data_IF_765854430369
#
_entry.id   IF_765854430369
#
_cell.length_a   1.000
_cell.length_b   1.000
_cell.length_c   1.000
_cell.angle_alpha   90.00
_cell.angle_beta   90.00
_cell.angle_gamma   90.00
#
_symmetry.space_group_name_H-M   'P 1'
#
loop_
_entity.id
_entity.type
_entity.pdbx_description
1 polymer ?
#
# COMPACT_ATOMS: atom_id res chain seq x y z
N UNK A 1 -27.14 1.61 6.10
CA UNK A 1 -25.96 1.58 5.31
C UNK A 1 -26.18 2.68 4.25
N UNK A 2 -25.07 3.76 4.04
CA UNK A 2 -25.57 4.22 2.65
C UNK A 2 -24.73 3.64 1.97
N UNK A 3 -25.88 2.83 0.53
CA UNK A 3 -25.54 2.36 -0.52
C UNK A 3 -24.28 3.05 -1.03
N UNK A 4 -23.62 2.53 -1.18
CA UNK A 4 -22.00 2.76 -2.40
C UNK A 4 -22.44 3.75 -3.43
N UNK A 5 -22.79 4.50 -3.56
CA UNK A 5 -22.80 5.37 -5.36
C UNK A 5 -21.58 5.27 -5.96
N UNK A 6 -21.31 4.48 -6.79
CA UNK A 6 -20.63 4.75 -7.77
C UNK A 6 -20.45 6.52 -8.24
N UNK A 7 -22.00 6.59 -9.34
CA UNK A 7 -21.55 7.95 -9.95
C UNK A 7 -20.61 8.76 -9.25
N UNK A 8 -21.37 9.16 -8.22
CA UNK A 8 -20.86 10.09 -7.07
C UNK A 8 -19.08 9.96 -6.52
N UNK A 9 -18.78 8.67 -6.32
CA UNK A 9 -17.38 8.57 -6.40
C UNK A 9 -16.59 8.79 -7.42
N UNK A 10 -17.10 8.29 -9.12
CA UNK A 10 -16.33 8.80 -10.15
C UNK A 10 -16.38 10.20 -10.11
N UNK A 11 -17.59 11.11 -10.20
CA UNK A 11 -17.84 12.65 -10.43
C UNK A 11 -16.53 13.36 -9.47
N UNK A 12 -16.82 12.96 -8.24
CA UNK A 12 -15.74 13.44 -7.28
C UNK A 12 -13.67 13.13 -7.19
N UNK A 13 -13.71 12.00 -7.78
CA UNK A 13 -12.56 11.59 -8.42
C UNK A 13 -11.75 12.20 -9.94
N UNK A 14 -12.55 12.57 -10.74
CA UNK A 14 -12.62 13.44 -11.79
C UNK A 14 -12.02 15.25 -11.59
N UNK A 15 -13.58 15.47 -10.82
CA UNK A 15 -13.35 16.54 -9.94
C UNK A 15 -12.42 17.07 -9.04
N UNK A 16 -12.10 16.06 -8.21
CA UNK A 16 -11.33 16.59 -7.06
C UNK A 16 -9.95 16.41 -7.03
N UNK A 17 -9.20 14.96 -7.65
CA UNK A 17 -8.88 13.94 -7.66
C UNK A 17 -8.16 12.87 -6.77
N UNK A 18 -9.94 12.89 -5.88
CA UNK A 18 -9.81 12.22 -4.56
C UNK A 18 -11.43 11.79 -4.60
N UNK A 19 -11.60 10.42 -3.84
CA UNK A 19 -12.75 10.31 -3.35
C UNK A 19 -13.20 9.67 -2.11
N UNK A 20 -14.08 9.88 -1.10
CA UNK A 20 -14.40 9.21 0.10
C UNK A 20 -14.95 8.14 0.15
N UNK A 21 -14.99 6.40 0.72
CA UNK A 21 -15.52 5.32 0.57
C UNK A 21 -16.41 5.52 1.83
N UNK A 22 -16.94 5.74 2.38
CA UNK A 22 -17.18 5.37 3.98
C UNK A 22 -17.75 3.66 4.26
N UNK A 23 -17.30 2.97 5.12
CA UNK A 23 -17.43 1.89 5.70
C UNK A 23 -17.10 0.77 4.52
N UNK A 24 -16.06 0.91 3.88
CA UNK A 24 -15.33 0.24 2.75
C UNK A 24 -15.00 -1.06 3.34
N UNK A 25 -15.35 -1.34 4.84
CA UNK A 25 -14.62 -2.83 4.85
C UNK A 25 -15.24 -3.16 6.54
N UNK A 26 -15.65 -4.54 6.58
CA UNK A 26 -16.16 -4.54 8.34
C UNK A 26 -15.12 -4.52 8.77
N UNK A 27 -15.56 -4.60 10.67
CA UNK A 27 -14.95 -4.88 11.67
C UNK A 27 -13.84 -6.07 11.36
N UNK A 28 -14.08 -7.21 10.97
CA UNK A 28 -13.58 -8.45 11.03
C UNK A 28 -12.70 -8.25 9.64
N UNK A 29 -12.79 -8.10 8.50
CA UNK A 29 -11.89 -7.54 7.46
C UNK A 29 -10.54 -6.63 7.92
N UNK A 30 -11.07 -5.70 8.68
CA UNK A 30 -9.54 -4.73 9.60
C UNK A 30 -8.73 -5.61 10.00
N UNK A 31 -9.47 -6.11 11.10
CA UNK A 31 -8.98 -6.83 11.77
C UNK A 31 -8.11 -7.77 11.51
N UNK A 32 -8.38 -8.79 10.60
CA UNK A 32 -7.75 -9.36 9.84
C UNK A 32 -6.44 -9.06 9.31
N UNK A 33 -6.27 -8.40 8.45
CA UNK A 33 -5.18 -6.81 7.96
C UNK A 33 -4.30 -6.47 9.45
N UNK A 34 -4.96 -6.41 10.69
CA UNK A 34 -4.05 -6.07 11.58
C UNK A 34 -3.10 -7.47 12.29
N UNK A 35 -3.75 -8.20 12.21
CA UNK A 35 -2.73 -9.58 12.59
C UNK A 35 -1.92 -9.79 11.51
N UNK A 36 -2.37 -9.59 9.99
CA UNK A 36 -1.00 -9.74 9.08
C UNK A 36 -0.28 -8.41 9.41
N UNK A 37 -0.64 -7.32 10.22
CA UNK A 37 0.19 -6.22 9.76
C UNK A 37 1.24 -6.71 11.02
N UNK A 38 0.67 -7.42 12.07
CA UNK A 38 2.02 -7.83 13.89
C UNK A 38 2.77 -8.85 13.03
N UNK A 39 2.28 -9.97 11.97
CA UNK A 39 3.23 -10.93 11.80
C UNK A 39 4.34 -10.27 11.12
N UNK A 40 3.97 -9.02 9.96
CA UNK A 40 5.13 -8.90 9.44
C UNK A 40 5.81 -7.69 9.66
N UNK A 41 5.75 -6.89 11.26
CA UNK A 41 6.31 -6.68 12.10
C UNK A 41 7.24 -6.87 12.69
N UNK A 42 6.94 -8.34 13.25
CA UNK A 42 7.75 -9.03 14.03
C UNK A 42 8.71 -9.57 13.46
N UNK A 43 7.95 -9.99 11.58
CA UNK A 43 9.60 -11.12 10.64
C UNK A 43 10.48 -9.91 10.50
N UNK A 44 9.84 -8.88 10.18
CA UNK A 44 10.97 -7.56 9.71
C UNK A 44 12.40 -7.99 10.82
N UNK A 45 11.52 -7.82 12.62
CA UNK A 45 12.85 -8.05 13.54
C UNK A 45 13.26 -9.24 13.34
N UNK A 46 13.50 -10.15 12.68
CA UNK A 46 13.92 -11.90 12.90
C UNK A 46 15.68 -11.70 11.82
N UNK A 47 16.73 -11.36 12.92
CA UNK A 47 17.85 -11.22 12.47
C UNK A 47 18.28 -12.41 11.42
N UNK A 48 17.77 -13.41 11.40
CA UNK A 48 17.76 -14.73 10.14
C UNK A 48 17.05 -14.26 8.94
N UNK A 49 16.46 -13.31 9.00
CA UNK A 49 15.29 -12.97 7.60
C UNK A 49 15.55 -11.91 7.40
N UNK A 50 16.54 -11.09 6.88
CA UNK A 50 16.98 -9.45 6.87
C UNK A 50 15.69 -9.06 5.71
N UNK A 51 14.24 -8.69 5.94
CA UNK A 51 13.26 -8.01 5.56
C UNK A 51 13.47 -6.35 4.90
N UNK A 52 14.92 -5.86 5.54
CA UNK A 52 15.73 -4.74 5.75
C UNK A 52 14.99 -3.93 3.98
N UNK A 53 15.34 -4.71 2.41
CA UNK A 53 14.85 -4.52 2.13
C UNK A 53 13.70 -3.80 1.05
N UNK A 54 12.43 -4.30 2.05
CA UNK A 54 11.18 -3.60 1.98
C UNK A 54 10.97 -2.67 3.04
N UNK A 55 11.93 -2.60 3.69
CA UNK A 55 11.71 -1.26 5.02
C UNK A 55 11.97 -0.27 4.14
N UNK A 56 11.47 0.87 4.15
CA UNK A 56 11.50 2.27 3.92
C UNK A 56 11.46 3.00 5.06
N UNK A 57 11.90 4.25 5.34
CA UNK A 57 11.54 5.75 5.90
C UNK A 57 10.96 6.76 5.10
N UNK A 58 9.78 6.53 5.50
CA UNK A 58 8.53 7.72 4.89
C UNK A 58 9.03 8.66 5.88
N UNK A 59 9.41 9.23 6.66
CA UNK A 59 9.92 10.83 7.03
C UNK A 59 11.39 11.04 6.49
N UNK A 60 11.09 12.22 6.30
CA UNK A 60 12.38 12.87 6.50
C UNK A 60 13.15 12.90 7.38
N UNK A 61 14.01 12.38 7.83
CA UNK A 61 14.34 11.86 9.03
C UNK A 61 15.90 11.60 8.81
N UNK A 62 16.85 11.87 8.03
CA UNK A 62 18.08 12.08 7.86
C UNK A 62 18.19 10.56 7.60
N UNK A 63 19.32 10.85 6.20
CA UNK A 63 20.41 9.81 5.76
C UNK A 63 21.05 9.48 6.90
N UNK A 64 21.23 8.12 7.16
CA UNK A 64 22.16 7.98 8.06
C UNK A 64 21.71 7.53 9.49
N UNK A 65 20.06 7.76 9.65
CA UNK A 65 19.91 7.54 10.73
C UNK A 65 19.73 5.70 11.13
N UNK A 66 20.06 5.28 11.73
CA UNK A 66 20.16 3.59 12.22
C UNK A 66 18.46 3.00 11.67
N UNK A 67 18.05 1.53 11.86
CA UNK A 67 16.98 1.01 11.98
C UNK A 67 15.92 1.75 13.50
N UNK A 68 16.63 2.12 14.51
CA UNK A 68 15.91 2.41 15.56
C UNK A 68 15.65 3.78 15.87
N UNK A 69 15.83 4.68 14.65
CA UNK A 69 15.47 6.17 14.46
C UNK A 69 14.03 6.66 13.06
N UNK A 70 13.64 5.43 12.58
CA UNK A 70 12.41 5.48 11.68
C UNK A 70 11.92 5.79 12.41
N UNK A 71 11.13 7.31 11.12
CA UNK A 71 10.39 8.15 12.01
C UNK A 71 8.57 7.95 11.04
N UNK A 72 8.65 7.60 10.64
CA UNK A 72 7.52 6.82 9.68
C UNK A 72 7.54 5.57 9.33
N UNK A 73 7.45 4.55 9.33
CA UNK A 73 8.09 2.94 8.82
C UNK A 73 6.47 2.61 7.42
N UNK A 74 7.31 2.07 6.69
CA UNK A 74 6.89 1.68 5.30
C UNK A 74 7.37 0.24 5.13
N UNK A 75 6.55 -0.74 4.78
CA UNK A 75 6.68 -1.95 4.02
C UNK A 75 6.02 -2.32 3.13
N UNK A 76 7.49 -2.32 1.73
CA UNK A 76 6.79 -1.99 0.64
C UNK A 76 6.17 -3.44 0.28
N UNK A 77 6.04 -3.49 -1.10
CA UNK A 77 5.54 -5.02 -1.59
C UNK A 77 5.36 -5.48 -0.23
N UNK A 78 4.30 -5.90 0.36
CA UNK A 78 3.31 -6.23 1.60
C UNK A 78 3.16 -7.56 0.95
N UNK A 79 2.59 -7.65 0.48
CA UNK A 79 2.05 -8.67 -0.58
C UNK A 79 3.45 -9.99 -0.64
N UNK A 80 4.48 -9.70 -1.16
CA UNK A 80 5.42 -10.59 -1.95
C UNK A 80 5.89 -10.98 -0.08
N UNK A 81 5.71 -10.55 0.65
CA UNK A 81 5.91 -10.99 2.23
C UNK A 81 5.17 -12.16 2.69
N UNK A 82 3.98 -11.68 3.31
CA UNK A 82 2.58 -12.35 3.38
C UNK A 82 1.52 -12.46 2.08
N UNK A 83 1.68 -13.40 1.39
CA UNK A 83 0.84 -13.91 0.20
C UNK A 83 -0.54 -13.67 0.02
N UNK A 84 -1.11 -14.51 1.38
CA UNK A 84 -2.70 -14.44 2.28
C UNK A 84 -3.17 -12.88 2.21
N UNK A 85 -2.12 -11.64 2.24
CA UNK A 85 -3.07 -10.30 1.71
C UNK A 85 -3.86 -10.08 0.57
N UNK A 86 -3.28 -11.01 -0.60
CA UNK A 86 -3.96 -11.02 -2.04
C UNK A 86 -5.30 -11.85 -1.69
N UNK A 87 -5.46 -12.48 -1.06
CA UNK A 87 -6.88 -13.46 -0.65
C UNK A 87 -7.79 -12.83 0.43
N UNK A 88 -7.32 -11.66 0.98
CA UNK A 88 -8.45 -10.82 2.02
C UNK A 88 -9.81 -10.48 1.84
N UNK A 89 -10.48 -9.84 2.06
CA UNK A 89 -11.90 -9.42 1.69
C UNK A 89 -11.35 -8.21 1.15
N UNK A 90 -10.24 -7.33 2.17
CA UNK A 90 -9.89 -6.53 2.05
C UNK A 90 -9.46 -6.07 0.44
N UNK A 91 -8.63 -7.03 -0.12
CA UNK A 91 -8.05 -7.07 -0.92
C UNK A 91 -8.81 -6.86 -2.44
N UNK A 92 -9.42 -8.23 -2.54
CA UNK A 92 -10.54 -8.69 -3.13
C UNK A 92 -11.92 -7.67 -3.47
N UNK A 93 -11.80 -6.50 -2.10
CA UNK A 93 -13.33 -5.29 -2.42
C UNK A 93 -12.58 -4.23 -2.91
N UNK A 94 -11.25 -3.82 -2.55
CA UNK A 94 -10.54 -3.00 -3.36
C UNK A 94 -10.21 -2.63 -4.90
N UNK A 95 -9.64 -3.96 -5.17
CA UNK A 95 -10.02 -4.21 -6.83
C UNK A 95 -11.19 -4.07 -7.50
N UNK A 96 -12.39 -4.37 -6.63
CA UNK A 96 -13.82 -4.15 -7.49
C UNK A 96 -14.39 -2.74 -7.09
N UNK A 97 -13.96 -1.94 -6.02
CA UNK A 97 -14.09 -0.39 -6.12
C UNK A 97 -13.63 0.02 -7.07
N UNK A 98 -11.93 0.11 -7.28
CA UNK A 98 -11.17 0.41 -8.16
C UNK A 98 -11.52 0.42 -9.86
N UNK A 99 -11.94 -0.75 -9.45
CA UNK A 99 -12.51 -1.40 -11.03
C UNK A 99 -13.87 -0.40 -11.47
N UNK A 100 -14.64 -0.34 -10.55
CA UNK A 100 -15.92 0.01 -10.46
C UNK A 100 -15.69 1.76 -11.11
N UNK A 101 -15.06 2.14 -10.14
CA UNK A 101 -14.87 3.51 -9.91
C UNK A 101 -14.17 4.26 -10.90
N UNK A 102 -13.26 4.14 -11.29
CA UNK A 102 -11.70 4.11 -12.40
C UNK A 102 -11.65 3.44 -13.73
N UNK A 103 -12.33 2.14 -13.93
CA UNK A 103 -12.55 1.69 -14.85
C UNK A 103 -11.43 -0.08 -14.55
N UNK A 104 -11.41 -1.13 -15.90
CA UNK A 104 -10.15 -1.80 -15.11
C UNK A 104 -8.66 -1.66 -14.91
N UNK A 105 -8.41 -2.09 -13.81
CA UNK A 105 -7.27 -1.47 -13.47
C UNK A 105 -6.10 -3.00 -12.84
N UNK A 106 -5.16 -2.66 -13.00
CA UNK A 106 -4.44 -3.57 -12.41
C UNK A 106 -3.17 -3.35 -11.58
N UNK A 107 -3.37 -4.26 -10.27
CA UNK A 107 -2.07 -4.30 -9.19
C UNK A 107 -0.99 -4.39 -9.30
N UNK A 108 -0.43 -2.91 -8.70
CA UNK A 108 1.06 -2.69 -9.40
C UNK A 108 2.09 -3.38 -8.16
N UNK A 109 1.49 -2.65 -6.98
CA UNK A 109 2.09 -3.34 -5.93
C UNK A 109 1.31 -2.32 -4.59
N UNK A 110 1.30 -3.38 -3.21
CA UNK A 110 1.36 -2.62 -2.07
C UNK A 110 2.13 -2.53 -1.03
N UNK A 111 1.63 -1.60 -0.18
CA UNK A 111 2.57 -1.31 0.94
C UNK A 111 1.48 -0.83 2.40
N UNK A 112 2.40 -1.67 3.13
CA UNK A 112 2.04 -0.51 4.83
C UNK A 112 2.65 0.19 5.44
N UNK A 113 1.53 1.29 6.31
CA UNK A 113 2.65 2.62 6.38
C UNK A 113 2.28 2.54 7.85
N UNK A 114 2.97 2.76 9.15
CA UNK A 114 3.02 2.51 10.36
C UNK A 114 3.63 3.93 10.50
N UNK A 115 2.40 4.37 11.76
CA UNK A 115 2.94 5.41 12.37
C UNK A 115 3.07 5.70 13.19
N UNK A 116 3.82 5.78 14.39
CA UNK A 116 4.15 5.66 15.38
C UNK A 116 4.03 6.87 16.15
N UNK A 117 3.09 5.87 17.64
CA UNK A 117 2.03 7.12 18.75
C UNK A 117 3.45 8.29 18.67
N UNK A 118 3.49 9.63 19.27
CA UNK A 118 3.72 10.88 19.43
C UNK A 118 4.55 10.92 18.26
N UNK A 119 5.07 10.97 17.10
CA UNK A 119 5.48 11.51 15.66
C UNK A 119 5.45 12.82 15.49
N UNK A 120 6.21 13.50 15.45
CA UNK A 120 5.78 14.92 14.80
C UNK A 120 6.44 14.49 13.06
N UNK A 121 6.55 13.39 13.01
CA UNK A 121 6.93 13.41 11.86
C UNK A 121 5.51 13.46 10.59
N UNK A 122 5.81 14.37 9.43
CA UNK A 122 4.67 14.77 8.48
C UNK A 122 5.34 13.98 7.45
N UNK A 123 4.45 13.46 6.31
CA UNK A 123 4.65 13.10 4.68
C UNK A 123 4.34 14.69 4.64
N UNK A 124 5.51 14.86 3.79
CA UNK A 124 5.42 16.26 2.86
C UNK A 124 4.51 16.11 1.69
N UNK A 125 4.40 17.28 1.39
CA UNK A 125 3.20 17.75 -0.24
C UNK A 125 4.06 16.74 -1.15
N UNK A 126 3.15 15.96 -2.02
CA UNK A 126 3.77 15.26 -3.08
C UNK A 126 2.98 15.01 -4.10
N UNK A 127 3.12 13.82 -4.97
CA UNK A 127 2.50 13.60 -5.60
C UNK A 127 3.50 12.28 -6.47
N UNK A 128 2.74 11.09 -6.23
CA UNK A 128 2.97 9.98 -6.44
C UNK A 128 3.71 9.42 -7.38
N UNK A 129 3.17 10.15 -8.68
CA UNK A 129 4.02 10.03 -10.07
C UNK A 129 5.09 10.67 -10.60
N UNK A 130 5.29 11.90 -9.38
CA UNK A 130 6.94 12.43 -9.75
C UNK A 130 7.96 11.47 -9.01
N UNK A 131 7.21 10.04 -8.54
CA UNK A 131 8.81 9.31 -7.74
C UNK A 131 8.70 8.14 -9.12
N UNK A 132 7.73 8.14 -9.88
CA UNK A 132 7.65 7.01 -11.27
C UNK A 132 8.51 7.66 -12.12
N UNK A 133 9.76 7.14 -11.66
CA UNK A 133 11.01 6.97 -12.75
C UNK A 133 10.18 6.92 -14.49
N UNK A 134 10.85 8.43 -14.71
CA UNK A 134 10.64 8.60 -16.40
C UNK A 134 11.79 8.02 -17.02
N UNK A 135 11.23 6.26 -17.52
CA UNK A 135 12.15 5.21 -18.45
C UNK A 135 13.24 4.13 -17.88
N UNK A 136 12.78 3.40 -18.23
CA UNK A 136 13.80 1.80 -18.30
C UNK A 136 13.30 0.73 -18.88
N UNK A 137 13.73 0.70 -20.17
CA UNK A 137 12.85 -0.25 -21.26
C UNK A 137 13.84 -1.72 -20.44
N UNK A 138 13.47 -2.79 -21.37
CA UNK A 138 13.70 -4.31 -21.15
C UNK A 138 13.44 -5.24 -19.77
N UNK A 139 12.01 -5.45 -19.83
CA UNK A 139 11.54 -7.18 -20.01
C UNK A 139 10.36 -7.67 -20.68
N UNK A 140 10.34 -6.97 -22.07
CA UNK A 140 9.35 -8.21 -22.57
C UNK A 140 9.86 -9.82 -22.65
N UNK A 141 10.15 -10.63 -22.21
CA UNK A 141 10.13 -11.92 -22.18
C UNK A 141 9.10 -12.50 -22.77
N UNK A 142 8.42 -12.31 -23.86
CA UNK A 142 7.77 -13.45 -24.55
C UNK A 142 8.46 -14.36 -24.25
N UNK A 143 8.51 -15.76 -23.60
CA UNK A 143 8.64 -16.99 -23.63
C UNK A 143 7.65 -17.48 -25.16
N UNK A 144 7.96 -17.74 -26.25
CA UNK A 144 7.05 -18.24 -26.88
C UNK A 144 7.77 -19.74 -27.15
N UNK A 145 6.53 -20.60 -26.40
CA UNK A 145 7.06 -21.77 -26.57
C UNK A 145 6.46 -22.58 -27.83
N UNK A 146 6.85 -22.85 -28.75
CA UNK A 146 7.00 -23.61 -29.59
C UNK A 146 6.38 -25.30 -29.75
#
# INVERSE_FOLDING_TARGET
>A
MSAFDVATARSSLIRDGFTVIRDAFSARSVEEIVEIHRLLVAALDDPVRPGDRFRMDMGRGLAGAGPARLSQHEIRYASNLAPRLMATEVFVRSQRLVDAIAGPMHFAFDHIIFKPGHSATTTPWHQDIAYRKLGGGAHARSRRVG
#
